data_IF_172955227037
#
_entry.id   IF_172955227037
#
_cell.length_a   1.000
_cell.length_b   1.000
_cell.length_c   1.000
_cell.angle_alpha   90.00
_cell.angle_beta   90.00
_cell.angle_gamma   90.00
#
_symmetry.space_group_name_H-M   'P 1'
#
loop_
_entity.id
_entity.type
_entity.pdbx_description
1 polymer ?
#
# COMPACT_ATOMS: atom_id res chain seq x y z
N UNK A 1 31.20 23.07 5.86
CA UNK A 1 31.63 21.90 5.56
C UNK A 1 30.43 20.91 5.87
N UNK A 2 29.77 20.02 5.17
CA UNK A 2 28.87 19.17 4.76
C UNK A 2 28.66 18.68 3.74
N UNK A 3 29.34 17.60 2.81
CA UNK A 3 29.14 17.36 1.51
C UNK A 3 28.00 16.12 1.70
N UNK A 4 26.71 16.65 1.03
CA UNK A 4 25.93 15.91 1.04
C UNK A 4 25.73 14.97 0.35
N UNK A 5 26.22 12.97 1.06
CA UNK A 5 26.86 12.18 0.63
C UNK A 5 25.79 11.03 -0.04
N UNK A 6 24.69 11.60 -1.33
CA UNK A 6 24.03 10.58 -1.58
C UNK A 6 24.91 10.45 -3.03
N UNK A 7 24.92 9.94 -3.93
CA UNK A 7 25.92 9.86 -5.33
C UNK A 7 24.19 10.45 -6.10
N UNK A 8 24.71 11.34 -6.89
CA UNK A 8 23.94 12.06 -7.63
C UNK A 8 24.03 10.61 -9.06
N UNK A 9 22.86 9.70 -9.34
CA UNK A 9 22.94 8.58 -9.99
C UNK A 9 22.99 9.49 -11.26
N UNK A 10 24.50 9.33 -12.68
CA UNK A 10 24.58 10.13 -13.31
C UNK A 10 23.91 10.08 -14.33
N UNK A 11 23.29 11.29 -15.13
CA UNK A 11 22.66 11.75 -16.05
C UNK A 11 23.39 11.03 -17.44
N UNK A 12 23.55 9.78 -18.04
CA UNK A 12 24.03 10.02 -19.75
C UNK A 12 22.94 10.09 -20.07
N UNK A 13 23.30 11.17 -21.28
CA UNK A 13 22.16 11.65 -22.00
C UNK A 13 22.14 10.84 -23.25
N UNK A 14 20.80 10.22 -23.24
CA UNK A 14 20.37 9.25 -24.72
C UNK A 14 19.49 9.75 -25.27
N UNK A 15 19.04 9.84 -26.09
CA UNK A 15 18.11 10.36 -27.44
C UNK A 15 16.59 10.07 -26.33
N UNK A 16 15.94 11.07 -26.05
CA UNK A 16 14.47 11.25 -25.56
C UNK A 16 13.37 10.43 -25.74
N UNK A 17 13.57 9.62 -24.57
CA UNK A 17 12.52 8.72 -23.74
C UNK A 17 13.22 8.58 -22.45
N UNK A 18 12.62 9.29 -21.71
CA UNK A 18 12.43 8.88 -20.00
C UNK A 18 11.52 8.13 -20.01
N UNK A 19 12.47 6.50 -19.44
CA UNK A 19 11.44 5.58 -19.02
C UNK A 19 10.00 6.12 -17.76
N UNK A 20 9.27 5.89 -17.83
CA UNK A 20 8.59 6.27 -16.32
C UNK A 20 8.97 5.78 -15.28
N UNK A 21 9.32 6.34 -14.23
CA UNK A 21 9.84 5.98 -13.42
C UNK A 21 8.49 5.47 -12.61
N UNK A 22 7.93 4.21 -12.18
CA UNK A 22 6.92 4.24 -11.59
C UNK A 22 7.20 3.99 -9.91
N UNK A 23 6.42 4.60 -9.04
CA UNK A 23 6.76 4.33 -7.51
C UNK A 23 5.82 3.71 -6.55
N UNK A 24 6.31 2.82 -6.07
CA UNK A 24 5.77 1.92 -4.97
C UNK A 24 6.09 2.33 -4.06
N UNK A 25 5.07 2.08 -2.52
CA UNK A 25 4.88 1.90 -1.37
C UNK A 25 5.19 0.64 -0.62
N UNK A 26 5.82 -0.22 -0.29
CA UNK A 26 5.60 -1.48 0.71
C UNK A 26 5.68 -1.33 2.36
N UNK A 27 4.68 -1.46 2.78
CA UNK A 27 4.80 -1.49 4.60
C UNK A 27 4.56 -3.16 5.03
N UNK A 28 6.05 -3.43 5.67
CA UNK A 28 5.23 -4.77 6.74
C UNK A 28 4.05 -4.39 7.73
N UNK A 29 4.27 -5.28 8.43
CA UNK A 29 3.75 -5.37 9.76
C UNK A 29 3.90 -4.03 10.39
N UNK A 30 2.34 -3.24 10.96
CA UNK A 30 2.39 -1.92 11.13
C UNK A 30 0.88 -1.79 12.32
N UNK A 31 1.09 -0.84 13.00
CA UNK A 31 -0.53 -0.27 13.55
C UNK A 31 0.05 0.74 12.68
N UNK A 32 -1.89 2.09 12.83
CA UNK A 32 -2.12 2.58 12.10
C UNK A 32 -1.08 4.14 13.16
N UNK A 33 -0.58 5.16 12.19
CA UNK A 33 -0.13 6.19 12.74
C UNK A 33 0.21 8.10 11.75
N UNK A 34 0.07 8.62 12.33
CA UNK A 34 -0.09 9.73 11.44
C UNK A 34 1.30 10.11 10.42
N UNK A 35 2.56 9.18 10.53
CA UNK A 35 3.57 8.66 9.76
C UNK A 35 3.13 8.39 8.01
N UNK A 36 1.74 8.17 7.83
CA UNK A 36 1.65 7.42 6.75
C UNK A 36 0.98 8.97 5.74
N UNK A 37 0.42 9.76 6.55
CA UNK A 37 -0.24 11.17 5.85
C UNK A 37 1.28 11.55 5.59
N UNK A 38 2.52 11.96 6.22
CA UNK A 38 3.48 12.53 6.20
C UNK A 38 4.52 12.23 5.14
N UNK A 39 4.44 10.89 4.97
CA UNK A 39 5.31 9.76 3.63
C UNK A 39 4.29 10.11 2.13
N UNK A 40 3.03 10.05 2.46
CA UNK A 40 2.08 10.69 0.77
C UNK A 40 2.66 11.94 1.02
N UNK A 41 2.82 12.98 1.71
CA UNK A 41 2.87 14.24 1.86
C UNK A 41 4.56 14.58 1.13
N UNK A 42 5.32 13.73 1.10
CA UNK A 42 6.89 13.57 1.17
C UNK A 42 7.27 12.93 -0.32
N UNK A 43 6.22 11.85 -0.30
CA UNK A 43 6.77 10.67 -1.67
C UNK A 43 5.73 10.34 -2.73
N UNK A 44 4.37 10.62 -2.22
CA UNK A 44 3.32 10.28 -3.06
C UNK A 44 2.96 11.21 -4.40
N UNK A 45 2.34 11.11 -4.89
CA UNK A 45 1.68 9.81 -4.86
C UNK A 45 2.16 8.69 -5.44
N UNK A 46 1.92 7.25 -5.09
CA UNK A 46 2.14 6.08 -5.40
C UNK A 46 2.06 5.60 -6.17
N UNK A 47 2.32 4.37 -7.24
CA UNK A 47 1.41 3.85 -8.12
C UNK A 47 0.70 2.52 -7.47
N UNK A 48 1.84 2.57 -6.91
CA UNK A 48 1.04 1.00 -5.78
C UNK A 48 1.36 0.58 -4.86
N UNK A 49 0.52 0.51 -3.99
CA UNK A 49 0.67 -0.05 -2.49
C UNK A 49 0.39 -1.31 -2.03
N UNK A 50 1.58 -1.82 -1.43
CA UNK A 50 1.16 -3.11 -0.53
C UNK A 50 0.69 -2.76 0.74
N UNK A 51 -0.41 -3.02 1.24
CA UNK A 51 -0.50 -2.84 2.13
C UNK A 51 -1.19 -4.16 3.32
N UNK A 52 -0.67 -4.38 4.38
CA UNK A 52 -1.53 -5.40 5.55
C UNK A 52 -2.60 -4.88 5.77
N UNK A 53 -3.63 -6.40 5.62
CA UNK A 53 -5.15 -6.01 5.86
C UNK A 53 -5.41 -7.52 6.88
N UNK A 54 -4.41 -8.22 7.49
CA UNK A 54 -4.80 -9.64 8.09
C UNK A 54 -3.63 -9.31 9.35
N UNK A 55 -4.00 -9.85 10.24
CA UNK A 55 -3.55 -10.41 11.60
C UNK A 55 -3.63 -9.19 12.65
N UNK A 56 -5.15 -8.43 12.89
CA UNK A 56 -5.58 -7.83 13.20
C UNK A 56 -6.56 -7.76 14.81
N UNK A 57 -7.01 -9.58 14.85
CA UNK A 57 -7.89 -9.51 15.97
C UNK A 57 -7.33 -10.34 17.44
N UNK A 58 -7.10 -9.73 18.10
CA UNK A 58 -8.04 -8.86 19.09
C UNK A 58 -7.35 -7.26 18.95
N UNK A 59 -8.39 -6.42 18.87
CA UNK A 59 -8.06 -5.13 18.54
C UNK A 59 -7.35 -4.42 19.98
N UNK A 60 -8.11 -4.84 20.59
CA UNK A 60 -7.12 -4.20 22.03
C UNK A 60 -5.74 -4.62 22.12
N UNK A 61 -5.66 -5.99 22.01
CA UNK A 61 -3.70 -6.43 21.88
C UNK A 61 -2.73 -5.75 20.48
N UNK A 62 -3.63 -5.76 18.99
CA UNK A 62 -2.91 -5.95 18.28
C UNK A 62 -3.14 -4.40 17.30
N UNK A 63 -3.70 -3.64 17.73
CA UNK A 63 -3.84 -2.19 16.77
C UNK A 63 -2.51 -1.53 17.16
N UNK A 64 -1.87 -1.71 18.14
CA UNK A 64 -0.86 -0.74 18.16
C UNK A 64 0.41 -1.63 17.28
N UNK A 65 0.24 -2.52 16.47
CA UNK A 65 1.33 -3.26 15.65
C UNK A 65 0.64 -3.94 14.37
N UNK A 66 -0.41 -4.01 14.06
CA UNK A 66 -1.28 -4.27 13.26
C UNK A 66 -2.80 -4.07 12.89
N UNK A 67 -2.75 -3.06 11.63
CA UNK A 67 -3.99 -2.64 11.03
C UNK A 67 -4.86 -3.67 10.50
N UNK A 68 -6.34 -3.56 11.00
CA UNK A 68 -7.49 -3.60 10.57
C UNK A 68 -7.24 -3.08 8.95
N UNK A 69 -8.21 -3.85 8.13
CA UNK A 69 -8.66 -3.57 6.93
C UNK A 69 -9.40 -1.88 6.50
N UNK A 70 -9.61 -1.35 7.72
CA UNK A 70 -10.70 0.01 8.12
C UNK A 70 -9.12 0.80 7.82
N UNK A 71 -8.06 0.73 8.44
CA UNK A 71 -7.18 1.25 8.59
C UNK A 71 -6.09 1.08 7.39
N UNK A 72 -6.62 -0.18 7.03
CA UNK A 72 -5.06 -0.48 5.63
C UNK A 72 -6.02 0.53 4.32
N UNK A 73 -7.30 0.79 4.58
CA UNK A 73 -7.62 1.58 3.58
C UNK A 73 -7.34 2.97 3.67
N UNK A 74 -7.30 3.70 4.67
CA UNK A 74 -6.68 4.90 5.38
C UNK A 74 -5.73 5.03 5.29
N UNK A 75 -4.30 4.14 5.19
CA UNK A 75 -3.30 4.15 5.06
C UNK A 75 -3.29 4.25 3.13
N UNK A 76 -4.22 3.66 2.38
CA UNK A 76 -3.85 3.59 0.98
C UNK A 76 -4.55 5.39 0.48
N UNK A 77 -5.30 5.75 1.16
CA UNK A 77 -5.93 7.30 1.20
C UNK A 77 -4.02 8.14 1.61
N UNK A 78 -3.82 7.89 3.10
CA UNK A 78 -2.93 8.79 3.33
C UNK A 78 -1.83 8.81 2.78
N UNK A 79 -1.18 7.83 2.17
CA UNK A 79 0.02 7.41 1.03
C UNK A 79 -0.27 8.12 -0.35
N UNK A 80 -1.36 8.19 -0.21
CA UNK A 80 -1.79 8.71 -1.82
C UNK A 80 -1.76 7.67 -3.00
N UNK A 81 -2.07 6.85 -2.60
CA UNK A 81 -1.59 5.49 -3.64
C UNK A 81 -3.10 5.54 -4.48
N UNK A 82 -2.43 5.54 -6.06
CA UNK A 82 -2.90 4.87 -7.22
C UNK A 82 -3.68 3.99 -6.71
N UNK A 83 -3.13 3.08 -6.82
CA UNK A 83 -3.58 1.50 -6.31
C UNK A 83 -3.04 1.04 -5.24
N UNK A 84 -4.09 -0.03 -4.91
CA UNK A 84 -3.77 -0.94 -3.86
C UNK A 84 -3.27 -2.52 -3.51
N UNK A 85 -2.74 -2.79 -3.35
CA UNK A 85 -2.74 -4.50 -3.35
C UNK A 85 -2.59 -5.45 -1.42
N UNK A 86 -3.93 -6.06 -1.47
CA UNK A 86 -3.87 -6.82 -0.06
C UNK A 86 -2.59 -7.54 0.37
N UNK A 87 -1.79 -7.22 1.19
CA UNK A 87 -0.84 -8.81 2.03
C UNK A 87 -1.36 -8.89 2.81
N UNK A 88 -0.31 -10.09 3.59
CA UNK A 88 -0.24 -10.38 5.28
C UNK A 88 -1.76 -10.67 5.73
N UNK A 89 -2.21 -11.87 4.77
CA UNK A 89 -3.93 -12.69 4.78
C UNK A 89 -3.61 -13.79 4.35
N UNK A 90 -4.91 -14.74 4.50
CA UNK A 90 -5.00 -15.76 3.64
C UNK A 90 -3.94 -16.47 3.62
N UNK A 91 -2.81 -16.90 4.30
CA UNK A 91 -1.32 -17.97 4.27
C UNK A 91 -1.46 -18.47 6.01
N UNK A 92 -1.33 -17.84 6.59
CA UNK A 92 -0.82 -17.92 8.17
C UNK A 92 -1.81 -17.89 9.41
N UNK A 93 -2.61 -18.60 9.90
CA UNK A 93 -3.25 -18.07 10.84
C UNK A 93 -2.41 -17.56 12.08
N UNK A 94 -1.93 -16.27 12.14
CA UNK A 94 -1.45 -15.27 12.95
C UNK A 94 -1.80 -14.46 14.26
N UNK A 95 -3.47 -14.23 14.03
CA UNK A 95 -4.18 -13.74 15.40
C UNK A 95 -5.93 -14.62 14.94
N UNK A 96 -6.76 -14.04 15.54
CA UNK A 96 -8.07 -14.50 16.00
C UNK A 96 -9.26 -14.35 15.09
N UNK A 97 -8.21 -13.44 14.12
CA UNK A 97 -9.51 -13.18 12.75
C UNK A 97 -9.91 -14.99 11.54
N UNK A 98 -10.77 -14.52 11.38
CA UNK A 98 -11.62 -15.95 10.73
C UNK A 98 -10.49 -15.90 9.21
N UNK A 99 -9.90 -16.88 8.67
CA UNK A 99 -8.87 -16.55 7.62
C UNK A 99 -9.63 -16.24 6.56
N UNK A 100 -11.00 -16.09 6.22
CA UNK A 100 -11.50 -14.94 5.00
C UNK A 100 -12.22 -13.96 4.94
N UNK A 101 -11.97 -13.72 6.63
CA UNK A 101 -12.50 -12.22 6.97
C UNK A 101 -12.02 -11.26 6.50
N UNK A 102 -10.46 -11.03 6.44
CA UNK A 102 -9.90 -9.64 6.02
C UNK A 102 -10.71 -9.28 4.32
N UNK A 103 -10.13 -9.90 3.36
CA UNK A 103 -10.72 -8.93 2.32
C UNK A 103 -12.02 -8.96 2.21
N UNK A 104 -13.51 -9.22 3.14
CA UNK A 104 -14.96 -8.70 3.52
C UNK A 104 -14.54 -7.85 3.93
N UNK A 105 -14.03 -7.63 4.86
CA UNK A 105 -14.12 -6.13 6.10
C UNK A 105 -13.01 -5.17 4.96
N UNK A 106 -12.57 -5.55 4.43
CA UNK A 106 -11.79 -4.95 2.91
C UNK A 106 -12.75 -3.85 2.10
N UNK A 107 -13.51 -4.83 1.47
CA UNK A 107 -14.40 -4.49 0.57
C UNK A 107 -15.66 -3.67 1.56
N UNK A 108 -16.04 -3.98 2.82
CA UNK A 108 -16.89 -3.03 3.39
C UNK A 108 -16.31 -1.64 3.63
N UNK A 109 -15.13 -1.68 3.85
CA UNK A 109 -14.38 -0.39 4.15
C UNK A 109 -14.07 0.54 2.96
N UNK A 110 -13.93 -0.06 2.19
CA UNK A 110 -13.80 0.70 0.47
C UNK A 110 -15.09 1.25 0.22
N UNK A 111 -16.08 0.59 0.15
CA UNK A 111 -17.56 0.95 0.40
C UNK A 111 -17.95 1.78 0.77
N UNK A 112 -17.34 1.73 2.05
CA UNK A 112 -17.20 3.47 3.16
C UNK A 112 -17.00 4.44 2.26
N UNK A 113 -15.57 4.32 2.11
CA UNK A 113 -14.77 5.64 1.50
C UNK A 113 -15.21 6.06 0.14
N UNK A 114 -16.32 5.30 -0.23
CA UNK A 114 -16.31 5.44 -1.71
C UNK A 114 -15.30 4.80 -3.06
N UNK A 115 -14.40 3.91 -2.26
CA UNK A 115 -13.60 3.45 -3.56
C UNK A 115 -14.29 2.11 -4.10
N UNK A 116 -13.16 2.06 -4.87
CA UNK A 116 -13.70 0.12 -5.38
C UNK A 116 -12.25 -0.79 -5.12
N UNK A 117 -12.98 -2.02 -5.91
CA UNK A 117 -11.62 -2.91 -5.30
C UNK A 117 -10.91 -2.82 -6.57
N UNK A 118 -10.84 -2.09 -7.29
CA UNK A 118 -9.98 -1.52 -8.39
C UNK A 118 -8.89 -0.71 -8.05
N UNK A 119 -9.57 -0.19 -6.75
CA UNK A 119 -8.32 0.85 -5.98
C UNK A 119 -7.51 0.18 -5.22
N UNK A 120 -8.26 -0.75 -4.41
CA UNK A 120 -7.45 -1.48 -3.58
C UNK A 120 -8.19 -2.95 -3.93
N UNK A 121 -7.27 -3.97 -4.64
CA UNK A 121 -7.68 -5.20 -4.67
C UNK A 121 -6.70 -6.23 -3.85
N UNK A 122 -7.16 -7.83 -4.30
CA UNK A 122 -6.82 -8.61 -3.36
C UNK A 122 -6.79 -9.66 -4.54
N UNK A 123 -5.27 -10.36 -4.55
CA UNK A 123 -4.94 -11.55 -5.39
C UNK A 123 -4.91 -12.67 -4.85
N UNK A 124 -5.61 -13.65 -5.64
CA UNK A 124 -5.25 -15.46 -5.13
C UNK A 124 -3.55 -15.77 -5.12
N UNK A 125 -3.47 -16.35 -4.64
CA UNK A 125 -1.64 -17.08 -4.29
C UNK A 125 -1.12 -17.40 -5.76
N UNK A 126 -0.42 -16.61 -6.34
CA UNK A 126 0.49 -16.93 -7.21
C UNK A 126 -0.25 -16.14 -8.86
N UNK A 127 -1.58 -15.52 -8.96
CA UNK A 127 -1.77 -14.18 -9.28
C UNK A 127 -1.11 -13.26 -9.65
N UNK A 128 -1.07 -12.45 -10.86
CA UNK A 128 -0.60 -11.51 -11.33
C UNK A 128 -1.66 -10.59 -11.85
N UNK A 129 -0.76 -9.37 -12.20
CA UNK A 129 -1.75 -8.10 -11.83
C UNK A 129 -0.95 -6.96 -12.73
N UNK A 130 -1.25 -6.90 -14.05
CA UNK A 130 -0.76 -5.30 -14.53
C UNK A 130 -1.32 -4.12 -14.31
N UNK A 131 -0.34 -2.73 -14.43
CA UNK A 131 -1.08 -2.10 -13.98
C UNK A 131 -0.67 -1.04 -14.78
N UNK A 132 -0.84 -0.57 -15.53
CA UNK A 132 -0.92 0.57 -16.88
C UNK A 132 -0.35 1.73 -16.35
N UNK A 133 1.07 2.44 -16.73
CA UNK A 133 0.94 3.94 -16.44
C UNK A 133 -0.04 4.75 -17.69
N UNK A 134 -0.81 5.09 -16.84
CA UNK A 134 -1.36 6.18 -17.92
C UNK A 134 -0.26 7.32 -18.61
N UNK A 135 -0.47 7.31 -19.52
CA UNK A 135 0.59 8.65 -20.36
C UNK A 135 -0.26 9.77 -20.56
N UNK A 136 0.03 10.40 -19.02
CA UNK A 136 -0.94 12.35 -19.61
C UNK A 136 -0.81 12.28 -20.85
N UNK A 137 -2.08 12.53 -21.38
CA UNK A 137 -2.33 13.12 -22.53
C UNK A 137 -2.17 14.82 -22.09
#
# INVERSE_FOLDING_TARGET
MEKSLYPKCSQMADNGKRSQQHSVFQRGDTGYCPAFEEIGKRFGPFDLAAIPIGAYEPRWFMKYQHVDPEEAVRIHTDVRAKKSVAIHWGTFALANEHYLEPPVKLNEALERCGLTTEDFFVLKHGESRYLHSDDET
#
